data_IF_619628499252
#
_entry.id   IF_619628499252
#
_cell.length_a   1.000
_cell.length_b   1.000
_cell.length_c   1.000
_cell.angle_alpha   90.00
_cell.angle_beta   90.00
_cell.angle_gamma   90.00
#
_symmetry.space_group_name_H-M   'P 1'
#
loop_
_entity.id
_entity.type
_entity.pdbx_description
1 polymer ?
#
# COMPACT_ATOMS: atom_id res chain seq x y z
N UNK A 1 -27.18 -4.99 -8.00
CA UNK A 1 -28.53 -4.80 -7.32
C UNK A 1 -28.83 -3.47 -6.64
N UNK A 2 -29.63 -2.75 -7.08
CA UNK A 2 -30.29 -1.93 -5.95
C UNK A 2 -31.59 -1.94 -5.52
N UNK A 3 -32.34 -1.86 -4.12
CA UNK A 3 -33.37 -2.76 -3.69
C UNK A 3 -33.91 -0.69 -2.56
N UNK A 4 -34.83 -0.76 -2.34
CA UNK A 4 -35.70 0.24 -1.30
C UNK A 4 -35.58 -0.33 0.08
N UNK A 5 -35.35 0.59 1.04
CA UNK A 5 -35.70 0.11 2.48
C UNK A 5 -36.77 -0.80 3.02
N UNK A 6 -37.64 -0.82 2.08
CA UNK A 6 -38.87 -1.65 2.53
C UNK A 6 -38.47 -3.04 2.22
N UNK A 7 -37.99 -2.94 1.18
CA UNK A 7 -37.63 -4.82 0.20
C UNK A 7 -36.66 -4.97 1.14
N UNK A 8 -35.97 -4.11 1.51
CA UNK A 8 -34.62 -4.42 2.06
C UNK A 8 -34.65 -5.51 3.85
N UNK A 9 -35.76 -5.19 4.09
CA UNK A 9 -36.18 -5.55 5.34
C UNK A 9 -36.33 -7.18 5.26
N UNK A 10 -37.31 -7.29 4.01
CA UNK A 10 -37.80 -8.45 3.68
C UNK A 10 -37.03 -9.47 3.59
N UNK A 11 -35.94 -8.95 2.50
CA UNK A 11 -35.30 -9.95 1.97
C UNK A 11 -33.36 -10.07 2.46
N UNK A 12 -33.34 -9.25 3.80
CA UNK A 12 -31.76 -8.87 3.96
C UNK A 12 -31.20 -10.34 3.75
N UNK A 13 -30.93 -11.04 4.26
CA UNK A 13 -30.88 -12.21 4.18
C UNK A 13 -30.04 -12.51 2.73
N UNK A 14 -31.24 -12.53 1.60
CA UNK A 14 -30.67 -12.73 -0.02
C UNK A 14 -29.62 -11.62 -0.25
N UNK A 15 -30.05 -10.78 0.39
CA UNK A 15 -29.23 -9.45 -0.19
C UNK A 15 -27.38 -9.49 0.55
N UNK A 16 -27.41 -9.80 1.96
CA UNK A 16 -26.03 -10.55 2.38
C UNK A 16 -25.58 -11.34 1.29
N UNK A 17 -26.69 -12.46 1.48
CA UNK A 17 -25.48 -13.74 -0.01
C UNK A 17 -25.11 -12.98 -1.35
N UNK A 18 -25.89 -12.24 -1.67
CA UNK A 18 -25.90 -11.63 -2.99
C UNK A 18 -24.25 -10.70 -2.85
N UNK A 19 -24.34 -10.04 -1.80
CA UNK A 19 -22.95 -9.18 -1.43
C UNK A 19 -22.15 -9.87 -0.99
N UNK A 20 -21.92 -10.89 -0.05
CA UNK A 20 -20.77 -12.11 0.27
C UNK A 20 -21.07 -12.93 -0.93
N UNK A 21 -21.18 -12.85 -2.03
CA UNK A 21 -20.71 -13.58 -3.13
C UNK A 21 -20.20 -12.70 -4.41
N UNK A 22 -20.11 -11.44 -3.68
CA UNK A 22 -19.41 -10.39 -4.32
C UNK A 22 -19.89 -9.51 -5.21
N UNK A 23 -21.48 -9.15 -5.70
CA UNK A 23 -22.44 -8.72 -5.97
C UNK A 23 -22.77 -7.20 -5.18
N UNK A 24 -22.53 -6.23 -6.17
CA UNK A 24 -22.43 -4.94 -5.36
C UNK A 24 -24.33 -5.01 -5.34
N UNK A 25 -24.54 -4.30 -3.47
CA UNK A 25 -25.83 -4.46 -3.44
C UNK A 25 -26.55 -3.28 -2.91
N UNK A 26 -26.79 -2.48 -3.02
CA UNK A 26 -27.44 -0.96 -2.85
C UNK A 26 -28.55 -0.58 -2.16
N UNK A 27 -28.80 0.07 -0.85
CA UNK A 27 -30.35 0.20 -0.50
C UNK A 27 -30.46 1.44 -0.55
N UNK A 28 -31.74 1.93 -0.93
CA UNK A 28 -32.24 3.51 -1.13
C UNK A 28 -33.15 3.85 0.03
N UNK A 29 -33.62 5.21 0.46
CA UNK A 29 -33.95 5.73 1.12
C UNK A 29 -34.82 6.91 0.60
N UNK A 30 -35.82 6.80 0.12
CA UNK A 30 -36.70 8.29 -0.39
C UNK A 30 -35.59 8.28 -1.77
N UNK A 31 -36.06 7.45 -2.10
CA UNK A 31 -35.50 7.10 -3.71
C UNK A 31 -33.81 6.93 -4.38
N UNK A 32 -32.98 7.61 -2.89
CA UNK A 32 -31.49 7.87 -2.87
C UNK A 32 -30.87 6.93 -2.25
N UNK A 33 -29.47 6.26 -2.81
CA UNK A 33 -28.74 5.40 -2.12
C UNK A 33 -28.39 6.12 -0.48
N UNK A 34 -28.87 4.50 0.27
CA UNK A 34 -28.37 5.17 1.51
C UNK A 34 -27.15 4.14 1.70
N UNK A 35 -27.56 3.30 1.62
CA UNK A 35 -26.44 1.94 2.05
C UNK A 35 -25.47 1.28 1.53
N UNK A 36 -24.83 0.77 1.49
CA UNK A 36 -23.85 -0.65 0.27
C UNK A 36 -23.84 -1.61 1.26
N UNK A 37 -24.39 -2.59 0.53
CA UNK A 37 -24.03 -3.56 1.64
C UNK A 37 -22.50 -4.55 1.30
N UNK A 38 -21.26 -4.69 2.14
CA UNK A 38 -19.97 -5.20 1.96
C UNK A 38 -19.58 -6.33 2.64
N UNK A 39 -18.66 -6.95 2.26
CA UNK A 39 -18.89 -7.83 3.28
C UNK A 39 -17.58 -7.24 4.41
N UNK A 40 -18.22 -7.80 5.52
CA UNK A 40 -16.94 -7.74 6.60
C UNK A 40 -15.96 -8.69 6.50
N UNK A 41 -15.12 -8.14 5.95
CA UNK A 41 -13.34 -8.84 6.07
C UNK A 41 -12.98 -8.22 7.70
N UNK A 42 -12.88 -9.51 8.29
CA UNK A 42 -11.68 -9.28 9.62
C UNK A 42 -10.30 -8.46 9.69
N UNK A 43 -11.07 -6.93 9.69
CA UNK A 43 -9.67 -6.20 9.73
C UNK A 43 -8.66 -6.16 11.56
N UNK A 44 -7.77 -7.30 11.51
CA UNK A 44 -6.80 -7.11 12.02
C UNK A 44 -6.50 -5.91 12.58
N UNK A 45 -6.44 -5.27 14.33
CA UNK A 45 -5.85 -4.12 14.80
C UNK A 45 -4.55 -3.95 13.90
N UNK A 46 -3.88 -2.94 13.39
CA UNK A 46 -2.76 -2.57 12.87
C UNK A 46 -2.15 -2.44 14.20
N UNK A 47 -1.14 -3.07 14.68
CA UNK A 47 0.09 -3.47 15.75
C UNK A 47 1.25 -2.63 15.28
N UNK A 48 1.65 -1.87 15.25
CA UNK A 48 3.14 -1.16 14.97
C UNK A 48 3.93 -2.10 15.27
N UNK A 49 4.99 -3.11 14.35
CA UNK A 49 5.82 -3.92 14.66
C UNK A 49 5.02 -5.26 15.04
N UNK A 50 3.98 -5.80 14.66
CA UNK A 50 3.27 -7.09 14.78
C UNK A 50 3.94 -8.28 13.91
N UNK A 51 4.95 -7.58 12.78
CA UNK A 51 5.83 -8.99 12.60
C UNK A 51 7.28 -8.42 12.73
N UNK A 52 7.49 -8.16 14.37
CA UNK A 52 8.81 -8.32 15.05
C UNK A 52 9.07 -9.55 15.29
N UNK A 53 10.21 -10.08 14.96
CA UNK A 53 10.85 -11.46 15.10
C UNK A 53 10.17 -12.34 14.54
N UNK A 54 8.58 -12.13 13.17
CA UNK A 54 8.46 -12.69 11.91
C UNK A 54 8.49 -12.08 10.62
N UNK A 55 9.18 -11.38 10.84
CA UNK A 55 10.01 -10.72 9.42
C UNK A 55 11.23 -12.18 9.34
N UNK A 56 11.25 -13.04 8.51
CA UNK A 56 12.23 -13.71 8.26
C UNK A 56 12.79 -13.10 6.73
N UNK A 57 14.04 -12.11 6.87
CA UNK A 57 14.57 -11.75 5.69
C UNK A 57 15.50 -13.26 5.33
N UNK A 58 15.75 -13.31 3.70
CA UNK A 58 16.21 -14.30 3.26
C UNK A 58 18.02 -14.38 3.61
N UNK A 59 18.42 -15.54 3.67
CA UNK A 59 19.78 -15.33 4.66
C UNK A 59 20.98 -13.90 3.77
N UNK A 60 20.31 -14.15 2.55
CA UNK A 60 21.09 -12.91 1.87
C UNK A 60 20.08 -11.42 1.78
N UNK A 61 19.28 -11.50 2.24
CA UNK A 61 18.45 -10.24 1.88
C UNK A 61 19.77 -9.09 2.05
N UNK A 62 20.01 -8.78 2.92
CA UNK A 62 21.14 -7.43 3.29
C UNK A 62 22.97 -8.21 3.11
N UNK A 63 22.68 -9.19 1.88
CA UNK A 63 23.99 -9.49 1.40
C UNK A 63 24.85 -8.43 0.14
N UNK A 64 25.73 -8.19 -0.02
CA UNK A 64 26.98 -7.26 -0.68
C UNK A 64 26.18 -7.51 -2.16
N UNK A 65 26.11 -8.86 -2.46
CA UNK A 65 25.67 -8.99 -3.71
C UNK A 65 24.33 -8.62 -4.05
N UNK A 66 23.57 -9.02 -3.28
CA UNK A 66 21.95 -7.98 -3.34
C UNK A 66 21.94 -6.52 -3.41
N UNK A 67 22.41 -6.23 -2.52
CA UNK A 67 22.84 -4.75 -2.57
C UNK A 67 23.89 -4.26 -3.66
N UNK A 68 24.32 -5.17 -4.06
CA UNK A 68 25.37 -4.41 -5.80
C UNK A 68 24.42 -5.01 -6.56
N UNK A 69 23.38 -5.23 -6.73
CA UNK A 69 22.60 -5.91 -7.72
C UNK A 69 21.42 -4.62 -7.90
N UNK A 70 20.73 -3.96 -6.91
CA UNK A 70 20.24 -2.75 -6.89
C UNK A 70 20.97 -1.99 -7.61
N UNK A 71 22.76 -1.82 -6.24
CA UNK A 71 23.19 -0.24 -7.18
C UNK A 71 23.87 -0.36 -8.24
N UNK A 72 24.11 -1.61 -8.87
CA UNK A 72 24.55 -1.79 -10.08
C UNK A 72 23.24 -1.89 -11.56
N UNK A 73 22.46 -1.81 -10.83
CA UNK A 73 21.19 -1.60 -11.57
C UNK A 73 21.16 -1.03 -13.04
N UNK A 74 21.14 -1.87 -14.31
CA UNK A 74 21.54 -0.81 -15.59
C UNK A 74 20.82 0.22 -15.51
N UNK A 75 21.72 1.45 -16.13
CA UNK A 75 21.09 2.81 -16.39
C UNK A 75 19.77 3.42 -16.75
N UNK A 76 19.22 2.28 -17.47
CA UNK A 76 17.72 2.38 -18.40
C UNK A 76 17.04 1.93 -17.03
N UNK A 77 17.12 1.35 -15.82
CA UNK A 77 16.70 1.65 -14.36
C UNK A 77 16.65 2.36 -13.50
N UNK A 78 16.34 3.49 -13.87
CA UNK A 78 16.41 4.49 -13.00
C UNK A 78 15.31 4.02 -11.42
N UNK A 79 16.57 3.88 -10.46
CA UNK A 79 15.89 3.60 -8.84
C UNK A 79 15.71 4.77 -8.80
N UNK A 80 13.98 5.19 -8.18
CA UNK A 80 13.63 5.66 -7.36
C UNK A 80 13.30 5.89 -5.95
N UNK A 81 13.73 6.87 -4.45
CA UNK A 81 13.57 6.48 -3.18
C UNK A 81 12.33 7.64 -2.86
N UNK A 82 11.65 7.54 -2.21
CA UNK A 82 10.32 8.34 -1.75
C UNK A 82 10.72 8.76 -0.71
N UNK A 83 10.04 10.40 -0.42
CA UNK A 83 9.84 11.15 0.78
C UNK A 83 9.05 10.00 1.87
N UNK A 84 8.06 9.54 1.14
CA UNK A 84 7.47 8.76 1.93
C UNK A 84 8.18 7.42 2.97
N UNK A 85 9.27 6.49 2.38
CA UNK A 85 9.92 5.49 2.66
C UNK A 85 10.85 6.26 3.74
N UNK A 86 11.69 7.60 3.45
CA UNK A 86 11.91 7.81 4.29
C UNK A 86 12.00 8.11 5.43
N UNK A 87 10.38 8.67 5.36
CA UNK A 87 9.21 8.92 6.80
C UNK A 87 9.41 8.16 7.43
N UNK A 88 9.22 6.60 6.83
CA UNK A 88 8.50 5.46 7.69
C UNK A 88 9.79 5.00 8.18
N UNK A 89 10.86 4.81 7.55
CA UNK A 89 12.09 4.79 7.91
C UNK A 89 12.66 5.49 9.65
N UNK A 90 12.56 6.48 9.30
CA UNK A 90 12.49 7.44 10.55
C UNK A 90 11.83 7.33 11.60
N UNK A 91 10.83 6.91 11.45
CA UNK A 91 9.35 6.49 12.36
C UNK A 91 10.14 5.38 13.36
N UNK A 92 10.59 4.47 12.35
CA UNK A 92 10.95 3.01 12.66
C UNK A 92 12.21 3.23 13.53
N UNK A 93 12.78 4.11 13.20
CA UNK A 93 14.77 4.52 13.35
C UNK A 93 14.25 5.47 15.30
N UNK A 94 13.43 6.41 15.34
CA UNK A 94 13.01 6.90 16.57
C UNK A 94 12.31 5.50 17.48
N UNK A 95 11.56 4.85 17.20
CA UNK A 95 11.04 3.30 18.10
C UNK A 95 12.27 2.45 18.36
N UNK A 96 13.26 2.74 18.02
CA UNK A 96 14.50 1.71 17.63
C UNK A 96 14.43 0.55 17.44
N UNK A 97 13.47 0.05 15.82
CA UNK A 97 12.87 -0.83 15.34
C UNK A 97 13.80 -0.69 14.11
N UNK A 98 14.65 -0.06 13.61
CA UNK A 98 15.26 0.29 12.19
C UNK A 98 16.65 0.79 12.82
N UNK A 99 17.60 0.77 12.17
CA UNK A 99 19.22 1.31 12.61
C UNK A 99 19.37 1.93 11.07
N UNK A 100 19.61 2.92 10.63
CA UNK A 100 19.72 3.64 9.40
C UNK A 100 20.21 4.87 9.65
N UNK A 101 21.46 5.13 8.89
CA UNK A 101 22.16 6.41 8.54
C UNK A 101 21.64 7.44 9.14
N UNK A 102 21.98 8.97 10.14
CA UNK A 102 21.42 10.37 9.84
C UNK A 102 21.57 11.01 8.72
N UNK A 103 22.32 10.80 7.65
CA UNK A 103 21.99 11.57 6.49
C UNK A 103 21.91 10.46 5.27
N UNK A 104 20.48 10.37 5.67
CA UNK A 104 19.73 9.25 4.43
C UNK A 104 20.13 9.44 2.93
N UNK A 105 19.92 10.94 2.88
CA UNK A 105 20.03 11.95 1.32
C UNK A 105 21.35 11.58 0.59
N UNK A 106 22.07 12.07 1.96
CA UNK A 106 23.77 11.42 0.86
C UNK A 106 23.98 10.37 0.53
N UNK A 107 23.61 9.41 1.53
CA UNK A 107 23.51 7.49 0.66
C UNK A 107 22.86 7.97 -0.55
N UNK A 108 21.79 8.20 -0.42
CA UNK A 108 20.67 8.09 -1.76
C UNK A 108 21.35 8.05 -3.06
N UNK A 109 22.45 9.63 -2.69
CA UNK A 109 23.09 10.18 -3.90
C UNK A 109 24.14 9.17 -4.08
N UNK A 110 25.23 9.08 -3.14
CA UNK A 110 26.10 7.83 -2.82
C UNK A 110 26.12 6.47 -3.76
N UNK A 111 25.05 6.22 -3.68
CA UNK A 111 24.42 4.55 -4.29
C UNK A 111 23.55 5.16 -5.49
N UNK A 112 23.48 6.62 -6.41
CA UNK A 112 22.88 6.84 -7.77
C UNK A 112 21.80 6.57 -7.49
N UNK A 113 20.78 6.35 -6.52
CA UNK A 113 19.49 6.61 -6.25
C UNK A 113 19.23 8.41 -6.56
N UNK A 114 17.49 8.43 -6.82
CA UNK A 114 16.92 9.32 -7.05
C UNK A 114 15.98 9.78 -6.13
N UNK A 115 15.98 10.64 -5.26
CA UNK A 115 14.90 11.25 -4.43
C UNK A 115 13.68 11.29 -5.15
N UNK A 116 12.54 10.91 -4.90
CA UNK A 116 11.49 11.22 -5.20
C UNK A 116 10.50 11.82 -3.82
N UNK A 117 10.10 13.28 -4.20
CA UNK A 117 9.13 14.23 -3.57
C UNK A 117 7.78 13.98 -3.83
N UNK A 118 7.31 14.06 -2.49
CA UNK A 118 5.74 14.14 -2.57
C UNK A 118 5.09 15.77 -2.89
N UNK A 119 4.50 15.29 -4.28
CA UNK A 119 3.58 16.90 -4.29
C UNK A 119 2.42 16.75 -3.25
N UNK A 120 1.93 17.61 -3.93
CA UNK A 120 0.13 18.10 -2.98
C UNK A 120 -0.75 17.05 -4.28
N UNK A 121 -0.44 17.16 -5.57
CA UNK A 121 -1.04 16.07 -6.54
C UNK A 121 -0.99 14.52 -5.96
N UNK A 122 0.27 14.20 -5.26
CA UNK A 122 0.26 12.84 -4.63
C UNK A 122 -0.26 12.59 -3.58
N UNK A 123 -0.68 13.86 -2.85
CA UNK A 123 -1.63 13.40 -1.47
C UNK A 123 -3.24 13.18 -1.85
N UNK A 124 -3.68 14.27 -3.02
CA UNK A 124 -4.72 14.06 -3.52
C UNK A 124 -5.40 12.86 -4.02
N UNK A 125 -4.19 12.12 -4.95
CA UNK A 125 -4.16 10.66 -5.40
C UNK A 125 -4.57 9.71 -4.55
N UNK A 126 -3.59 9.79 -3.24
CA UNK A 126 -3.47 8.85 -2.25
C UNK A 126 -4.78 8.69 -1.89
N UNK A 127 -5.35 9.64 -1.37
CA UNK A 127 -6.66 10.40 -0.89
C UNK A 127 -7.84 9.80 -1.07
N UNK A 128 -8.03 9.16 -2.80
CA UNK A 128 -8.78 8.75 -3.62
C UNK A 128 -9.00 7.50 -3.79
N UNK A 129 -7.59 6.66 -3.71
CA UNK A 129 -7.32 5.12 -4.14
C UNK A 129 -8.33 4.43 -2.70
N UNK A 130 -8.86 3.44 -2.88
CA UNK A 130 -9.67 2.47 -2.39
C UNK A 130 -8.64 1.93 -1.43
N UNK A 131 -9.65 1.76 0.03
CA UNK A 131 -9.31 1.58 1.10
C UNK A 131 -8.59 -0.08 1.65
N UNK A 132 -7.66 -0.73 0.57
CA UNK A 132 -7.09 -1.96 0.93
C UNK A 132 -6.14 -1.78 2.11
N UNK A 133 -5.32 -0.81 2.06
CA UNK A 133 -4.53 -0.39 3.02
C UNK A 133 -4.96 0.76 4.03
N UNK A 134 -4.55 0.35 5.69
CA UNK A 134 -5.02 0.97 6.94
C UNK A 134 -4.03 2.44 6.85
N UNK A 135 -3.14 2.10 6.51
CA UNK A 135 -1.80 3.34 6.56
C UNK A 135 -1.49 4.05 5.57
N UNK A 136 -1.18 5.53 5.85
CA UNK A 136 -1.48 6.31 4.69
C UNK A 136 0.14 6.25 4.07
N UNK A 137 1.07 5.58 4.47
CA UNK A 137 2.62 5.58 3.63
C UNK A 137 2.36 4.35 2.58
N UNK A 138 2.01 3.22 2.73
CA UNK A 138 1.50 2.43 1.97
C UNK A 138 0.83 3.21 0.74
N UNK A 139 -0.55 3.67 0.99
CA UNK A 139 -0.85 4.64 -0.46
C UNK A 139 -0.58 5.75 -0.86
N UNK A 140 0.45 6.24 0.17
CA UNK A 140 1.09 6.96 -0.51
C UNK A 140 2.19 6.69 -1.37
N UNK A 141 2.78 5.51 -1.08
CA UNK A 141 3.76 4.89 -2.28
C UNK A 141 2.93 4.33 -3.18
N UNK A 142 1.75 3.76 -3.36
CA UNK A 142 0.85 3.45 -4.52
C UNK A 142 0.93 4.56 -5.10
N UNK A 143 0.22 5.96 -4.71
CA UNK A 143 -0.12 7.12 -5.53
C UNK A 143 0.76 7.69 -6.54
N UNK A 144 1.87 7.52 -5.63
CA UNK A 144 3.62 8.23 -6.58
C UNK A 144 3.50 7.11 -7.61
N UNK A 145 3.33 5.32 -7.11
CA UNK A 145 4.14 4.85 -8.54
C UNK A 145 3.14 5.11 -9.74
N UNK A 146 1.64 5.56 -9.30
CA UNK A 146 0.75 5.84 -10.24
C UNK A 146 0.95 6.88 -10.89
N UNK A 147 1.17 8.12 -10.38
CA UNK A 147 1.44 8.91 -11.07
C UNK A 147 2.48 9.28 -11.95
N UNK A 148 3.74 8.89 -11.55
CA UNK A 148 5.01 8.87 -12.21
C UNK A 148 5.61 7.65 -12.61
N UNK A 149 4.70 6.96 -13.10
CA UNK A 149 4.79 5.70 -13.80
C UNK A 149 5.97 4.90 -13.44
N UNK A 150 6.07 4.31 -12.30
CA UNK A 150 7.01 3.64 -11.76
C UNK A 150 6.40 2.22 -11.70
N UNK A 151 7.20 1.26 -11.27
CA UNK A 151 7.32 -0.17 -10.43
C UNK A 151 7.39 0.08 -8.83
N UNK A 152 6.83 -0.32 -8.49
CA UNK A 152 7.37 -0.65 -6.92
C UNK A 152 7.64 -2.21 -6.37
N UNK A 153 8.89 -2.40 -5.91
CA UNK A 153 9.41 -2.96 -5.42
C UNK A 153 9.15 -3.45 -4.27
N UNK A 154 7.95 -4.86 -4.01
CA UNK A 154 7.49 -4.76 -2.54
C UNK A 154 7.23 -6.73 -2.17
N UNK A 155 6.87 -6.74 -1.04
CA UNK A 155 6.25 -8.21 -0.43
C UNK A 155 5.00 -8.04 -0.39
N UNK A 156 4.41 -7.42 -0.64
CA UNK A 156 2.95 -6.91 0.42
C UNK A 156 2.19 -6.97 -0.81
N UNK A 157 0.88 -8.26 0.21
CA UNK A 157 0.20 -9.26 -0.98
C UNK A 157 -0.72 -7.62 -1.42
N UNK A 158 -1.20 -6.84 -0.54
CA UNK A 158 -2.39 -6.00 -1.01
C UNK A 158 -2.01 -4.83 -2.40
N UNK A 159 -0.57 -4.70 -2.46
CA UNK A 159 -0.11 -3.65 -3.34
C UNK A 159 -1.12 -4.01 -5.28
N UNK A 160 -1.29 -5.62 -5.13
CA UNK A 160 -1.97 -6.04 -6.52
C UNK A 160 -2.84 -5.29 -6.95
N UNK A 161 -3.81 -5.00 -5.41
CA UNK A 161 -5.32 -4.35 -5.70
C UNK A 161 -5.29 -3.21 -6.29
N UNK A 162 -4.38 -2.60 -6.33
CA UNK A 162 -4.04 -0.91 -6.48
C UNK A 162 -4.19 -1.18 -8.22
N UNK A 163 -3.72 -1.96 -9.24
CA UNK A 163 -3.82 -1.72 -10.44
C UNK A 163 -2.35 -0.99 -11.11
N UNK A 164 -1.21 -1.35 -9.72
CA UNK A 164 0.34 -0.75 -10.32
C UNK A 164 1.16 -1.75 -10.44
N UNK A 165 2.17 -1.02 -11.24
CA UNK A 165 3.34 -2.24 -11.57
C UNK A 165 4.15 -2.68 -10.32
N UNK A 166 4.58 -3.88 -10.67
CA UNK A 166 5.06 -4.52 -9.41
C UNK A 166 6.12 -5.20 -9.80
N UNK A 167 7.13 -5.17 -9.04
CA UNK A 167 8.90 -5.70 -8.89
C UNK A 167 8.27 -6.70 -7.40
N UNK A 168 8.58 -7.98 -7.72
CA UNK A 168 8.60 -8.87 -6.50
C UNK A 168 9.90 -8.68 -5.94
N UNK A 169 9.99 -8.94 -4.57
CA UNK A 169 11.34 -8.74 -3.74
C UNK A 169 11.46 -9.83 -2.98
N UNK A 170 10.79 -11.22 -3.41
CA UNK A 170 11.13 -12.16 -2.62
C UNK A 170 12.21 -12.95 -2.88
N UNK A 171 12.48 -12.20 -4.30
CA UNK A 171 13.76 -12.82 -5.53
C UNK A 171 15.20 -12.73 -4.73
#
# INVERSE_FOLDING_TARGET
>A
MQTNMHEAKSKLFQLVELALSGEEVVISRAGKPAVKLVPFKDQKERVFGQFKGQVIASDDFDSKEVNDDIANCPPENAIYISAATVWEMSIKQQMGKLKVPDDIESLIEELGFNALPISLFHGQQAGKLPMYHRAPFDRMLIALAQAEGLQILTKDEYFPDYSVRLIDASK
#
